data_IF_015107369117
#
_entry.id   IF_015107369117
#
_cell.length_a   1.000
_cell.length_b   1.000
_cell.length_c   1.000
_cell.angle_alpha   90.00
_cell.angle_beta   90.00
_cell.angle_gamma   90.00
#
_symmetry.space_group_name_H-M   'P 1'
#
loop_
_entity.id
_entity.type
_entity.pdbx_description
1 polymer ?
#
# COMPACT_ATOMS: atom_id res chain seq x y z
N UNK A 1 -29.11 9.86 -36.70
CA UNK A 1 -27.90 9.78 -36.27
C UNK A 1 -27.68 8.62 -35.23
N UNK A 2 -27.69 7.37 -35.64
CA UNK A 2 -27.96 6.72 -34.53
C UNK A 2 -26.18 5.84 -34.01
N UNK A 3 -25.14 6.28 -34.24
CA UNK A 3 -24.06 5.74 -33.35
C UNK A 3 -23.04 6.48 -33.42
N UNK A 4 -23.34 7.57 -32.39
CA UNK A 4 -22.44 8.53 -31.43
C UNK A 4 -22.49 8.23 -30.23
N UNK A 5 -23.52 7.81 -29.58
CA UNK A 5 -23.37 7.06 -28.00
C UNK A 5 -22.78 5.61 -27.94
N UNK A 6 -23.14 4.74 -28.92
CA UNK A 6 -22.54 3.33 -29.19
C UNK A 6 -21.20 3.29 -28.82
N UNK A 7 -20.41 3.73 -30.06
CA UNK A 7 -19.22 4.22 -29.71
C UNK A 7 -18.23 4.64 -28.54
N UNK A 8 -19.03 5.92 -28.01
CA UNK A 8 -18.60 6.57 -26.82
C UNK A 8 -18.94 5.77 -25.26
N UNK A 9 -20.06 4.71 -25.64
CA UNK A 9 -20.04 3.63 -24.12
C UNK A 9 -18.96 2.59 -24.42
N UNK A 10 -18.63 2.31 -25.71
CA UNK A 10 -17.44 1.21 -25.96
C UNK A 10 -16.12 1.82 -25.54
N UNK A 11 -15.76 3.05 -26.09
CA UNK A 11 -14.61 4.17 -25.55
C UNK A 11 -14.49 4.08 -24.24
N UNK A 12 -15.47 5.02 -23.00
CA UNK A 12 -15.36 4.51 -21.83
C UNK A 12 -15.49 3.29 -21.06
N UNK A 13 -15.62 2.75 -21.95
CA UNK A 13 -16.09 0.51 -20.74
C UNK A 13 -14.67 0.34 -21.02
N UNK A 14 -13.90 0.48 -22.56
CA UNK A 14 -12.58 0.24 -22.61
C UNK A 14 -11.81 0.66 -22.07
N UNK A 15 -11.46 2.00 -21.84
CA UNK A 15 -10.79 3.22 -20.71
C UNK A 15 -11.15 2.36 -19.18
N UNK A 16 -11.70 2.27 -19.11
CA UNK A 16 -11.86 1.88 -17.68
C UNK A 16 -11.54 0.19 -17.34
N UNK A 17 -11.67 -0.29 -18.73
CA UNK A 17 -10.56 -1.93 -18.33
C UNK A 17 -9.42 -1.51 -18.61
N UNK A 18 -9.09 -0.73 -19.23
CA UNK A 18 -7.17 -0.30 -19.31
C UNK A 18 -6.61 0.51 -17.61
N UNK A 19 -7.72 1.36 -17.26
CA UNK A 19 -7.18 1.81 -16.03
C UNK A 19 -7.37 0.50 -15.16
N UNK A 20 -8.06 -0.44 -14.92
CA UNK A 20 -8.17 -1.09 -13.79
C UNK A 20 -6.56 -2.02 -13.88
N UNK A 21 -6.60 -2.48 -15.35
CA UNK A 21 -5.01 -3.17 -15.51
C UNK A 21 -3.89 -2.04 -15.27
N UNK A 22 -4.42 -1.42 -15.76
CA UNK A 22 -2.87 -0.26 -15.24
C UNK A 22 -2.61 0.04 -13.71
N UNK A 23 -3.58 -0.22 -12.92
CA UNK A 23 -3.73 -0.32 -11.63
C UNK A 23 -3.31 -1.60 -10.88
N UNK A 24 -3.75 -2.74 -11.65
CA UNK A 24 -3.27 -4.03 -10.95
C UNK A 24 -1.76 -3.87 -11.11
N UNK A 25 -1.29 -3.47 -12.48
CA UNK A 25 0.57 -3.93 -12.89
C UNK A 25 1.17 -2.91 -11.67
N UNK A 26 0.52 -1.89 -11.28
CA UNK A 26 1.15 -0.77 -10.86
C UNK A 26 1.15 -1.23 -9.38
N UNK A 27 0.09 -1.95 -8.58
CA UNK A 27 -0.33 -2.33 -7.57
C UNK A 27 0.76 -3.49 -7.30
N UNK A 28 1.20 -4.37 -8.17
CA UNK A 28 1.69 -5.28 -8.27
C UNK A 28 3.25 -5.02 -8.29
N UNK A 29 3.61 -4.09 -9.12
CA UNK A 29 4.89 -3.29 -8.73
C UNK A 29 5.53 -2.59 -7.32
N UNK A 30 4.11 -2.34 -6.87
CA UNK A 30 4.11 -1.48 -5.74
C UNK A 30 4.60 -2.57 -4.64
N UNK A 31 3.99 -3.50 -4.49
CA UNK A 31 3.73 -4.52 -3.70
C UNK A 31 5.27 -5.10 -3.93
N UNK A 32 6.17 -5.45 -4.73
CA UNK A 32 7.09 -6.12 -5.06
C UNK A 32 8.08 -5.20 -4.29
N UNK A 33 8.30 -4.18 -5.08
CA UNK A 33 9.22 -3.30 -4.54
C UNK A 33 9.32 -2.53 -2.77
N UNK A 34 8.00 -3.22 -2.46
CA UNK A 34 7.69 -2.88 -0.63
C UNK A 34 8.45 -4.28 -0.11
N UNK A 35 8.26 -4.88 -0.75
CA UNK A 35 8.89 -6.66 0.34
C UNK A 35 10.07 -6.94 -0.33
N UNK A 36 10.73 -6.33 -1.47
CA UNK A 36 12.09 -6.17 -1.57
C UNK A 36 13.02 -5.05 -0.42
N UNK A 37 12.23 -4.03 -0.53
CA UNK A 37 12.84 -3.18 0.61
C UNK A 37 12.67 -4.15 1.97
N UNK A 38 11.75 -4.50 2.15
CA UNK A 38 11.31 -5.20 4.13
C UNK A 38 11.92 -5.87 4.01
N UNK A 39 12.47 -6.95 2.93
CA UNK A 39 13.75 -7.99 3.16
C UNK A 39 15.06 -7.24 3.09
N UNK A 40 14.90 -6.28 2.42
CA UNK A 40 16.80 -5.48 3.10
C UNK A 40 16.85 -5.01 4.46
N UNK A 41 15.50 -4.24 4.64
CA UNK A 41 15.44 -4.30 6.09
C UNK A 41 15.67 -5.29 7.34
N UNK A 42 15.26 -6.67 6.80
CA UNK A 42 14.95 -7.74 7.66
C UNK A 42 16.37 -8.42 7.74
N UNK A 43 16.95 -7.75 6.33
CA UNK A 43 18.37 -8.87 6.93
C UNK A 43 19.28 -8.22 7.79
N UNK A 44 19.29 -6.48 8.60
CA UNK A 44 20.41 -6.26 8.97
C UNK A 44 19.42 -6.70 10.62
N UNK A 45 18.41 -6.54 10.67
CA UNK A 45 17.48 -6.62 11.88
C UNK A 45 17.93 -8.10 12.63
N UNK A 46 17.42 -9.15 11.45
CA UNK A 46 18.56 -10.63 12.14
C UNK A 46 19.58 -10.17 12.25
N UNK A 47 20.76 -9.86 11.56
CA UNK A 47 21.73 -10.16 12.18
C UNK A 47 22.16 -9.65 13.37
N UNK A 48 21.59 -8.68 13.88
CA UNK A 48 21.38 -7.47 15.27
C UNK A 48 21.09 -8.91 16.07
N UNK A 49 19.37 -9.62 15.87
CA UNK A 49 19.02 -10.26 16.51
C UNK A 49 20.34 -11.44 17.01
N UNK A 50 20.53 -12.20 15.78
CA UNK A 50 21.80 -12.93 16.10
C UNK A 50 22.84 -12.69 17.36
N UNK A 51 23.40 -12.07 17.02
CA UNK A 51 24.26 -10.97 17.77
C UNK A 51 24.01 -10.73 19.17
N UNK A 52 22.72 -10.73 19.69
CA UNK A 52 21.84 -10.58 20.77
C UNK A 52 21.50 -12.34 21.51
N UNK A 53 21.39 -13.12 20.54
CA UNK A 53 20.69 -14.13 20.99
C UNK A 53 21.96 -15.25 21.15
N UNK A 54 22.88 -15.22 20.22
CA UNK A 54 24.21 -15.90 20.15
C UNK A 54 25.73 -15.31 20.39
N UNK A 55 26.45 -15.88 21.32
CA UNK A 55 27.20 -14.66 21.88
C UNK A 55 28.16 -14.53 21.26
N UNK A 56 28.37 -14.60 19.95
CA UNK A 56 28.87 -13.75 18.93
C UNK A 56 28.52 -12.05 19.12
N UNK A 57 29.06 -11.62 20.06
CA UNK A 57 29.12 -9.98 19.92
C UNK A 57 30.08 -9.60 19.18
N UNK A 58 29.20 -8.86 18.10
CA UNK A 58 29.37 -8.08 17.48
C UNK A 58 30.04 -6.36 18.16
N UNK A 59 31.04 -5.88 17.67
CA UNK A 59 31.75 -4.28 18.43
C UNK A 59 30.50 -4.00 18.52
N UNK A 60 30.50 -2.92 19.90
CA UNK A 60 29.55 -1.93 19.48
C UNK A 60 29.76 -0.95 18.36
N UNK A 61 30.82 -0.61 17.57
CA UNK A 61 30.58 -0.08 16.58
C UNK A 61 29.66 -0.80 15.84
N UNK A 62 29.75 -2.10 15.85
CA UNK A 62 29.19 -2.48 14.83
C UNK A 62 28.01 -2.94 15.04
N UNK A 63 27.78 -2.84 15.68
CA UNK A 63 26.01 -2.56 16.36
C UNK A 63 25.63 -1.42 16.04
N UNK A 64 26.26 -0.09 16.28
CA UNK A 64 26.19 1.22 15.75
C UNK A 64 25.87 1.64 14.08
N UNK A 65 27.14 0.53 13.45
CA UNK A 65 26.29 0.97 12.14
C UNK A 65 25.55 0.08 11.23
N UNK A 66 25.08 -0.95 12.17
CA UNK A 66 23.84 -1.90 11.47
C UNK A 66 22.55 -0.60 12.01
N UNK A 67 22.52 -0.70 13.54
CA UNK A 67 21.40 0.12 13.48
C UNK A 67 20.86 1.03 13.07
N UNK A 68 22.55 2.22 12.47
CA UNK A 68 22.14 3.57 11.33
C UNK A 68 21.98 2.98 9.95
N UNK A 69 22.62 2.01 9.42
CA UNK A 69 22.17 1.60 8.14
C UNK A 69 20.57 0.98 8.18
N UNK A 70 19.98 0.29 9.13
CA UNK A 70 18.62 -0.42 9.02
C UNK A 70 17.51 1.19 9.34
N UNK A 71 18.27 2.37 10.51
CA UNK A 71 17.43 3.58 10.14
C UNK A 71 17.38 4.06 8.69
N UNK A 72 18.52 4.47 7.96
CA UNK A 72 18.41 4.94 6.66
C UNK A 72 17.31 3.96 5.86
N UNK A 73 17.58 2.87 6.01
CA UNK A 73 16.84 2.10 4.80
C UNK A 73 15.18 2.01 5.58
N UNK A 74 14.86 2.25 6.71
CA UNK A 74 13.63 2.24 7.00
C UNK A 74 12.84 3.66 6.66
N UNK A 75 14.49 4.52 6.54
CA UNK A 75 13.44 6.18 5.78
C UNK A 75 12.84 5.69 4.80
N UNK A 76 13.87 5.54 3.80
CA UNK A 76 13.91 5.46 2.43
C UNK A 76 12.62 4.65 2.35
N UNK A 77 12.39 3.72 2.89
CA UNK A 77 11.22 2.38 2.67
C UNK A 77 10.17 3.62 2.82
N UNK A 78 9.93 4.01 3.81
CA UNK A 78 8.50 4.97 4.72
C UNK A 78 8.26 5.76 3.21
N UNK A 79 9.66 6.89 2.79
CA UNK A 79 8.93 7.82 1.80
C UNK A 79 8.63 7.37 0.84
N UNK A 80 8.69 6.14 0.60
CA UNK A 80 8.56 5.25 -0.82
C UNK A 80 7.35 4.89 -0.65
N UNK A 81 6.97 4.15 0.03
CA UNK A 81 5.44 3.89 0.73
C UNK A 81 4.62 4.68 0.79
N UNK A 82 4.97 6.05 1.29
CA UNK A 82 4.36 7.02 1.18
C UNK A 82 3.84 7.89 0.02
N UNK A 83 4.92 8.00 -1.23
CA UNK A 83 4.69 8.18 -2.36
C UNK A 83 3.97 7.54 -2.79
N UNK A 84 3.88 5.94 -2.81
CA UNK A 84 3.41 4.90 -3.65
C UNK A 84 1.90 5.07 -2.90
N UNK A 85 1.17 5.07 -1.75
CA UNK A 85 0.21 5.68 -1.24
C UNK A 85 -0.52 7.14 -2.16
N UNK A 86 0.02 7.91 -2.40
CA UNK A 86 -0.69 8.68 -3.21
C UNK A 86 -0.89 8.41 -4.68
N UNK A 87 0.15 7.84 -5.25
CA UNK A 87 -0.21 7.23 -6.32
C UNK A 87 -1.55 6.09 -6.47
N UNK A 88 -1.02 5.35 -5.70
CA UNK A 88 -2.52 4.40 -5.66
C UNK A 88 -3.66 5.07 -5.45
N UNK A 89 -4.17 5.57 -4.36
CA UNK A 89 -4.98 6.72 -4.34
C UNK A 89 -5.64 8.03 -5.71
N UNK A 90 -4.82 8.25 -6.01
CA UNK A 90 -5.08 9.29 -7.58
C UNK A 90 -5.71 7.85 -8.36
N UNK A 91 -5.04 7.34 -8.78
CA UNK A 91 -5.43 5.76 -9.67
C UNK A 91 -6.59 5.33 -9.05
N UNK A 92 -7.11 5.09 -7.93
CA UNK A 92 -8.11 4.51 -7.16
C UNK A 92 -9.40 5.74 -8.04
N UNK A 93 -9.39 7.17 -7.31
CA UNK A 93 -9.82 7.63 -7.48
C UNK A 93 -10.21 8.26 -9.29
N UNK A 94 -9.46 8.14 -10.01
CA UNK A 94 -9.80 7.64 -11.32
C UNK A 94 -10.78 6.92 -12.20
N UNK A 95 -10.19 5.35 -11.43
CA UNK A 95 -11.36 4.50 -12.03
C UNK A 95 -12.34 4.92 -11.22
N UNK A 96 -13.12 5.50 -10.22
CA UNK A 96 -14.26 5.46 -9.61
C UNK A 96 -15.06 6.89 -10.57
N UNK A 97 -13.95 7.88 -10.70
CA UNK A 97 -14.77 8.78 -11.78
C UNK A 97 -15.26 8.32 -13.23
N UNK A 98 -14.36 7.18 -13.52
CA UNK A 98 -14.94 6.19 -15.01
C UNK A 98 -16.15 5.43 -14.91
N UNK A 99 -16.21 4.76 -13.38
CA UNK A 99 -17.41 4.28 -13.31
C UNK A 99 -18.58 4.89 -12.86
N UNK A 100 -18.57 5.96 -11.78
CA UNK A 100 -19.44 7.23 -11.95
C UNK A 100 -20.22 7.59 -13.63
N UNK A 101 -19.11 7.96 -14.05
CA UNK A 101 -19.38 8.15 -15.76
C UNK A 101 -20.23 6.93 -16.81
N UNK A 102 -19.52 5.83 -16.47
CA UNK A 102 -20.29 4.48 -17.47
C UNK A 102 -21.51 4.41 -16.90
N UNK A 103 -21.89 4.50 -15.13
CA UNK A 103 -22.93 4.50 -14.84
C UNK A 103 -24.62 5.22 -14.81
N UNK A 104 -24.17 6.38 -14.88
CA UNK A 104 -24.81 7.71 -15.41
C UNK A 104 -25.21 7.79 -16.83
N UNK A 105 -24.62 7.06 -17.79
CA UNK A 105 -25.14 6.69 -19.13
C UNK A 105 -26.00 5.43 -19.08
N UNK A 106 -25.64 4.16 -18.30
CA UNK A 106 -26.29 3.19 -18.29
C UNK A 106 -27.72 3.46 -17.90
N UNK A 107 -28.15 4.46 -17.04
CA UNK A 107 -28.81 4.94 -15.98
C UNK A 107 -28.88 3.74 -15.44
N UNK A 108 -28.36 3.02 -14.55
CA UNK A 108 -28.78 1.72 -13.69
C UNK A 108 -27.81 2.41 -12.52
N UNK A 109 -27.78 2.96 -11.24
CA UNK A 109 -26.89 3.27 -10.45
C UNK A 109 -26.36 2.10 -9.35
N UNK A 110 -27.62 0.90 -9.61
CA UNK A 110 -26.45 -0.21 -8.70
C UNK A 110 -26.08 -1.61 -9.73
N UNK A 111 -24.87 -1.39 -10.63
CA UNK A 111 -24.34 -2.38 -10.93
C UNK A 111 -23.98 -3.63 -10.24
N UNK A 112 -24.24 -4.53 -9.75
CA UNK A 112 -23.96 -5.27 -8.75
C UNK A 112 -22.18 -5.51 -9.28
N UNK A 113 -21.42 -5.99 -8.30
CA UNK A 113 -20.27 -7.04 -8.12
C UNK A 113 -19.10 -6.58 -9.47
N UNK A 114 -19.19 -5.88 -10.29
CA UNK A 114 -18.54 -5.76 -11.70
C UNK A 114 -17.79 -4.31 -11.35
N UNK A 115 -18.36 -3.55 -10.71
CA UNK A 115 -17.61 -2.30 -10.01
C UNK A 115 -18.09 -1.63 -8.80
N UNK A 116 -17.47 -2.61 -7.86
CA UNK A 116 -17.63 -2.11 -6.50
C UNK A 116 -16.73 -0.92 -6.29
N UNK A 117 -16.94 -0.16 -5.41
CA UNK A 117 -16.08 1.30 -5.60
C UNK A 117 -14.67 0.75 -4.71
N UNK A 118 -13.76 1.17 -5.34
CA UNK A 118 -12.44 0.68 -5.48
C UNK A 118 -11.83 1.94 -4.12
N UNK A 119 -13.19 2.74 -3.39
CA UNK A 119 -12.84 3.90 -2.64
C UNK A 119 -13.51 3.42 -1.44
N UNK A 120 -12.93 4.17 -0.11
CA UNK A 120 -13.55 4.25 1.32
C UNK A 120 -14.89 4.80 1.41
N UNK A 121 -15.63 4.94 0.48
CA UNK A 121 -16.78 5.67 0.58
C UNK A 121 -17.81 4.33 0.91
N UNK A 122 -18.16 3.42 0.93
CA UNK A 122 -18.83 2.65 1.51
C UNK A 122 -18.31 2.02 2.97
N UNK A 123 -16.84 2.27 3.65
CA UNK A 123 -16.26 2.23 4.78
C UNK A 123 -16.63 2.97 5.59
N UNK A 124 -17.32 4.45 5.62
CA UNK A 124 -17.37 5.38 6.62
C UNK A 124 -18.60 5.04 7.42
N UNK A 125 -19.52 4.21 7.22
CA UNK A 125 -20.97 3.73 7.54
C UNK A 125 -20.36 2.14 7.98
N UNK A 126 -19.42 1.90 8.19
CA UNK A 126 -19.54 0.61 8.93
C UNK A 126 -18.47 1.09 10.54
N UNK A 127 -19.22 -0.29 11.52
CA UNK A 127 -18.98 0.10 12.98
C UNK A 127 -17.24 -0.65 12.99
N UNK A 128 -16.55 0.02 14.32
CA UNK A 128 -15.11 0.33 14.39
C UNK A 128 -14.77 -1.30 14.58
N UNK A 129 -15.45 -2.18 15.62
CA UNK A 129 -15.23 -3.19 16.13
C UNK A 129 -14.82 -4.40 15.76
N UNK A 130 -15.64 -5.11 15.19
CA UNK A 130 -16.09 -6.15 14.67
C UNK A 130 -16.32 -6.32 12.94
N UNK A 131 -16.78 -5.54 12.30
CA UNK A 131 -15.99 -5.93 10.69
C UNK A 131 -15.39 -4.92 10.31
N UNK A 132 -14.89 -4.32 10.98
CA UNK A 132 -13.74 -3.36 9.98
C UNK A 132 -12.10 -4.29 10.59
N UNK A 133 -11.96 -5.42 11.01
CA UNK A 133 -10.83 -5.75 11.29
C UNK A 133 -11.15 -7.78 10.18
N UNK A 134 -12.27 -8.00 10.78
CA UNK A 134 -12.75 -9.00 9.59
C UNK A 134 -13.30 -9.08 8.45
N UNK A 135 -13.53 -7.99 7.65
CA UNK A 135 -13.93 -7.68 6.35
C UNK A 135 -12.23 -7.74 6.02
N UNK A 136 -12.24 -8.17 4.54
CA UNK A 136 -11.18 -8.13 3.69
C UNK A 136 -10.31 -6.96 3.21
N UNK A 137 -11.62 -6.27 3.39
CA UNK A 137 -12.14 -4.62 3.15
C UNK A 137 -11.20 -3.73 4.64
N UNK A 138 -10.45 -4.15 5.19
CA UNK A 138 -10.42 -3.49 6.97
C UNK A 138 -9.92 -1.84 6.09
N UNK A 139 -10.39 -1.04 6.89
CA UNK A 139 -10.57 0.69 7.28
C UNK A 139 -9.44 0.78 6.78
N UNK A 140 -8.69 0.02 8.03
CA UNK A 140 -6.76 0.21 8.56
C UNK A 140 -5.51 -0.49 7.75
N UNK A 141 -5.97 -1.77 7.77
CA UNK A 141 -5.17 -2.80 6.63
C UNK A 141 -5.45 -2.46 5.30
N UNK A 142 -5.90 -1.04 4.56
CA UNK A 142 -6.16 -0.87 3.69
C UNK A 142 -4.35 -1.60 2.46
N UNK A 143 -4.32 -2.25 1.71
CA UNK A 143 -3.10 -1.89 0.76
C UNK A 143 -2.03 -0.87 0.82
N UNK A 144 -2.53 0.12 0.81
CA UNK A 144 -2.15 1.57 0.54
C UNK A 144 -1.88 2.51 1.92
N UNK A 145 -2.01 1.41 3.43
CA UNK A 145 -1.65 1.93 4.83
C UNK A 145 -0.72 0.92 5.39
N UNK A 146 -0.78 -0.40 4.77
CA UNK A 146 0.54 -1.37 5.29
C UNK A 146 1.84 -1.14 4.92
N UNK A 147 2.44 -0.52 3.91
CA UNK A 147 3.88 -0.09 3.62
C UNK A 147 4.18 0.64 4.71
N UNK A 148 3.43 1.61 4.85
CA UNK A 148 3.83 2.90 5.72
C UNK A 148 4.17 2.41 7.08
N UNK A 149 2.83 2.31 7.71
CA UNK A 149 2.94 1.58 8.79
C UNK A 149 3.86 0.64 9.28
N UNK A 150 4.37 -0.64 8.77
CA UNK A 150 5.26 -1.19 8.36
C UNK A 150 6.58 -0.18 8.51
N UNK A 151 7.12 0.58 8.39
CA UNK A 151 8.27 1.82 7.86
C UNK A 151 8.52 2.23 8.85
N UNK A 152 7.29 2.69 9.15
CA UNK A 152 7.23 3.56 10.87
C UNK A 152 7.40 2.34 12.06
N UNK A 153 6.95 1.43 11.84
CA UNK A 153 7.47 -0.01 13.19
C UNK A 153 8.88 -0.16 13.42
N UNK A 154 9.20 0.04 11.85
CA UNK A 154 10.99 -0.71 11.46
C UNK A 154 11.97 0.47 12.50
N UNK A 155 11.34 1.98 11.89
CA UNK A 155 12.02 3.59 11.91
C UNK A 155 11.87 3.32 13.66
N UNK A 156 10.93 2.96 14.39
CA UNK A 156 11.08 2.71 15.81
C UNK A 156 11.93 1.99 16.29
N UNK A 157 11.92 0.56 15.87
CA UNK A 157 12.55 -0.31 15.90
C UNK A 157 14.17 -0.19 16.20
N UNK A 158 14.57 0.30 14.75
CA UNK A 158 15.85 0.99 14.90
C UNK A 158 16.23 1.91 15.63
N UNK A 159 15.67 3.30 16.06
CA UNK A 159 15.66 4.36 16.87
C UNK A 159 15.79 3.31 18.34
N UNK A 160 15.14 2.60 18.66
CA UNK A 160 15.66 1.90 19.95
C UNK A 160 16.41 0.98 20.23
N UNK A 161 16.88 0.64 18.85
CA UNK A 161 18.45 -0.04 19.23
C UNK A 161 19.18 0.69 19.05
N UNK A 162 19.45 1.64 18.39
CA UNK A 162 20.16 2.75 18.50
C UNK A 162 20.84 3.59 19.69
N UNK A 163 19.47 3.63 20.41
CA UNK A 163 19.45 4.45 21.81
C UNK A 163 20.35 3.47 22.84
N UNK A 164 19.59 2.08 22.88
CA UNK A 164 20.15 0.81 23.65
C UNK A 164 21.35 0.29 23.31
N UNK A 165 22.30 0.66 22.10
CA UNK A 165 23.62 0.35 21.75
C UNK A 165 24.69 1.72 21.73
N UNK A 166 25.28 2.68 22.06
CA UNK A 166 25.91 3.73 21.64
C UNK A 166 27.27 3.47 22.17
#
# INVERSE_FOLDING_TARGET
>A
MPNAQGNEFAFLLEAYKVAIEYFDGYATRVATRFNILLGVDIAPAGLLANSWLSATTLSSKGMFIISLLGLFISIFLYVQSAQDKFVLKRQIKRINDLRKEIETKIGRQDLPALFSPLDETDLETRSFVFEGITSWRSNYLSLTRIPAVVSILLIVFWLVTFFLNP
#
